data_IF_295958646606
#
_entry.id   IF_295958646606
#
_cell.length_a   1.000
_cell.length_b   1.000
_cell.length_c   1.000
_cell.angle_alpha   90.00
_cell.angle_beta   90.00
_cell.angle_gamma   90.00
#
_symmetry.space_group_name_H-M   'P 1'
#
loop_
_entity.id
_entity.type
_entity.pdbx_description
1 polymer ?
#
# COMPACT_ATOMS: atom_id res chain seq x y z
N UNK A 1 62.54 -33.67 29.29
CA UNK A 1 62.09 -35.26 29.55
C UNK A 1 61.41 -35.47 29.96
N UNK A 2 60.35 -35.95 28.99
CA UNK A 2 59.51 -37.01 29.48
C UNK A 2 57.99 -36.49 30.65
N UNK A 3 56.41 -36.53 30.43
CA UNK A 3 55.76 -37.95 29.48
C UNK A 3 54.26 -37.34 29.42
N UNK A 4 53.76 -37.89 28.51
CA UNK A 4 52.27 -37.50 28.04
C UNK A 4 51.57 -38.31 28.88
N UNK A 5 50.38 -37.62 29.22
CA UNK A 5 49.51 -38.62 29.49
C UNK A 5 48.17 -37.39 28.64
N UNK A 6 47.67 -38.17 27.40
CA UNK A 6 46.22 -38.12 26.36
C UNK A 6 44.82 -38.40 27.03
N UNK A 7 44.18 -37.67 27.75
CA UNK A 7 42.87 -38.41 27.76
C UNK A 7 41.86 -37.95 26.88
N UNK A 8 41.43 -38.80 25.80
CA UNK A 8 40.32 -39.22 24.96
C UNK A 8 38.91 -39.23 25.99
N UNK A 9 37.99 -38.00 25.44
CA UNK A 9 36.72 -38.18 25.72
C UNK A 9 36.03 -38.51 24.59
N UNK A 10 34.98 -39.33 23.88
CA UNK A 10 34.71 -40.09 23.02
C UNK A 10 33.02 -39.52 23.52
N UNK A 11 32.76 -38.41 22.69
CA UNK A 11 31.52 -37.77 22.79
C UNK A 11 30.68 -38.65 21.69
N UNK A 12 29.80 -39.54 22.11
CA UNK A 12 28.52 -39.88 21.37
C UNK A 12 27.49 -39.13 21.12
N UNK A 13 27.44 -39.12 19.69
CA UNK A 13 26.42 -38.01 18.80
C UNK A 13 25.60 -39.12 18.39
N UNK A 14 24.49 -38.98 19.22
CA UNK A 14 23.07 -40.22 19.16
C UNK A 14 22.26 -39.03 18.34
N UNK A 15 22.30 -39.32 16.75
CA UNK A 15 21.75 -38.56 15.72
C UNK A 15 19.92 -39.16 15.98
N UNK A 16 19.53 -38.02 16.91
CA UNK A 16 17.96 -38.15 16.67
C UNK A 16 16.80 -37.91 15.68
N UNK A 17 16.80 -39.07 14.78
CA UNK A 17 16.34 -38.65 13.61
C UNK A 17 14.61 -38.61 14.09
N UNK A 18 14.57 -37.23 14.07
CA UNK A 18 13.24 -36.46 14.37
C UNK A 18 12.44 -36.60 12.71
N UNK A 19 11.02 -37.80 12.68
CA UNK A 19 10.09 -37.83 12.01
C UNK A 19 9.73 -36.07 11.48
N UNK A 20 10.33 -35.81 10.83
CA UNK A 20 9.80 -34.37 10.10
C UNK A 20 7.89 -34.73 9.65
N UNK A 21 7.41 -35.19 10.12
CA UNK A 21 5.66 -34.63 9.89
C UNK A 21 5.77 -33.73 8.76
N UNK A 22 5.79 -33.66 7.76
CA UNK A 22 5.55 -32.39 6.61
C UNK A 22 3.66 -32.62 6.88
N UNK A 23 2.75 -31.97 7.37
CA UNK A 23 1.99 -31.26 7.53
C UNK A 23 1.82 -30.72 6.12
N UNK A 24 1.09 -31.30 5.19
CA UNK A 24 0.93 -30.36 4.14
C UNK A 24 -0.14 -29.50 4.34
N UNK A 25 0.20 -27.68 4.55
CA UNK A 25 -1.10 -27.63 5.01
C UNK A 25 -1.52 -27.31 3.46
N UNK A 26 -2.91 -27.87 3.13
CA UNK A 26 -3.57 -28.02 2.07
C UNK A 26 -4.04 -26.55 2.15
N UNK A 27 -3.46 -25.83 0.95
CA UNK A 27 -4.16 -24.83 0.09
C UNK A 27 -5.28 -24.51 -0.25
N UNK A 28 -6.39 -24.74 0.23
CA UNK A 28 -7.60 -24.74 -0.03
C UNK A 28 -7.97 -23.42 -0.95
N UNK A 29 -7.46 -23.64 -2.27
CA UNK A 29 -7.56 -22.80 -3.63
C UNK A 29 -9.33 -22.76 -3.65
N UNK A 30 -9.91 -22.00 -2.85
CA UNK A 30 -11.72 -21.34 -3.29
C UNK A 30 -11.68 -21.29 -4.72
N UNK A 31 -11.69 -22.01 -5.58
CA UNK A 31 -12.02 -21.89 -6.88
C UNK A 31 -13.40 -20.95 -7.15
N UNK A 32 -13.26 -20.25 -6.87
CA UNK A 32 -14.63 -18.82 -7.36
C UNK A 32 -15.03 -19.05 -8.73
N UNK A 33 -16.03 -20.29 -8.97
CA UNK A 33 -16.22 -20.04 -10.68
C UNK A 33 -16.75 -18.34 -11.04
N UNK A 34 -16.03 -18.31 -11.92
CA UNK A 34 -16.35 -16.94 -12.58
C UNK A 34 -18.03 -16.46 -13.20
N UNK A 35 -18.62 -17.82 -12.81
CA UNK A 35 -19.93 -17.61 -13.46
C UNK A 35 -21.06 -17.52 -12.36
N UNK A 36 -20.83 -17.48 -10.77
CA UNK A 36 -20.87 -17.13 -9.63
C UNK A 36 -21.53 -15.60 -9.98
N UNK A 37 -22.37 -15.03 -10.52
CA UNK A 37 -22.63 -13.60 -10.26
C UNK A 37 -23.29 -13.44 -8.92
N UNK A 38 -21.88 -13.33 -7.99
CA UNK A 38 -22.21 -13.02 -6.29
C UNK A 38 -23.07 -11.77 -6.40
N UNK A 39 -24.68 -11.64 -6.20
CA UNK A 39 -25.38 -10.78 -6.02
C UNK A 39 -24.67 -10.35 -4.70
N UNK A 40 -24.49 -8.70 -4.96
CA UNK A 40 -23.93 -7.79 -3.88
C UNK A 40 -24.61 -7.88 -2.61
N UNK A 41 -24.40 -8.02 -1.62
CA UNK A 41 -24.72 -8.43 -0.95
C UNK A 41 -26.36 -7.14 -0.26
N UNK A 42 -27.17 -7.77 0.12
CA UNK A 42 -28.43 -6.31 0.34
C UNK A 42 -28.25 -5.20 1.18
N UNK A 43 -27.34 -5.82 2.46
CA UNK A 43 -26.17 -4.57 3.34
C UNK A 43 -25.55 -3.87 2.26
N UNK A 44 -25.03 -3.52 1.04
CA UNK A 44 -24.42 -2.72 0.52
C UNK A 44 -25.44 -2.05 0.07
N UNK A 45 -26.48 -2.43 -0.29
CA UNK A 45 -27.81 -0.92 -0.77
C UNK A 45 -28.54 -0.34 0.37
N UNK A 46 -28.87 -0.98 1.12
CA UNK A 46 -29.94 -1.00 2.75
C UNK A 46 -28.62 -0.87 3.66
N UNK A 47 -28.97 0.35 4.46
CA UNK A 47 -28.14 1.26 5.52
C UNK A 47 -28.79 0.25 6.84
N UNK A 48 -30.28 -0.33 6.69
CA UNK A 48 -30.99 -0.57 7.87
C UNK A 48 -30.90 -2.42 7.69
N UNK A 49 -30.06 -3.24 6.93
CA UNK A 49 -29.77 -4.29 7.12
C UNK A 49 -28.89 -4.90 7.79
N UNK A 50 -29.00 -5.56 9.37
CA UNK A 50 -28.16 -6.30 10.48
C UNK A 50 -27.72 -7.06 9.51
N UNK A 51 -26.11 -6.83 9.38
CA UNK A 51 -25.10 -8.05 8.97
C UNK A 51 -25.31 -9.58 9.62
N UNK A 52 -25.53 -10.65 8.88
CA UNK A 52 -25.15 -11.96 9.61
C UNK A 52 -23.42 -11.74 9.25
N UNK A 53 -22.45 -11.79 10.67
CA UNK A 53 -21.20 -12.04 10.15
C UNK A 53 -20.79 -12.08 11.42
N UNK A 54 -19.57 -12.69 11.39
CA UNK A 54 -18.57 -12.50 12.62
C UNK A 54 -17.95 -10.94 12.90
N UNK A 55 -16.97 -10.82 14.08
CA UNK A 55 -16.69 -9.37 14.23
C UNK A 55 -16.09 -8.96 13.71
N UNK A 56 -15.04 -9.44 12.39
CA UNK A 56 -14.47 -9.20 11.45
C UNK A 56 -14.88 -9.04 10.17
N UNK A 57 -15.87 -9.15 9.92
CA UNK A 57 -17.01 -9.16 8.61
C UNK A 57 -17.95 -7.84 8.71
N UNK A 58 -18.60 -7.37 10.28
CA UNK A 58 -18.94 -6.19 10.32
C UNK A 58 -17.92 -5.19 10.54
N UNK A 59 -16.73 -5.09 10.78
CA UNK A 59 -15.56 -4.06 10.89
C UNK A 59 -15.15 -3.71 9.27
N UNK A 60 -15.23 -4.49 8.75
CA UNK A 60 -14.66 -4.32 7.19
C UNK A 60 -15.90 -3.52 6.38
N UNK A 61 -17.33 -4.18 6.64
CA UNK A 61 -18.57 -3.51 6.17
C UNK A 61 -18.54 -2.36 7.02
N UNK A 62 -18.08 -1.93 8.08
CA UNK A 62 -18.37 -0.63 8.50
C UNK A 62 -17.07 0.27 7.91
N UNK A 63 -16.42 -0.35 7.77
CA UNK A 63 -14.61 0.79 6.65
C UNK A 63 -15.60 1.18 5.62
N UNK A 64 -15.91 -0.26 5.04
CA UNK A 64 -17.04 0.38 3.16
C UNK A 64 -17.99 0.82 3.16
N UNK A 65 -19.20 1.04 4.52
CA UNK A 65 -19.89 2.20 4.55
C UNK A 65 -19.39 3.36 4.81
N UNK A 66 -18.14 3.77 5.89
CA UNK A 66 -17.83 5.23 5.89
C UNK A 66 -17.00 5.61 4.68
N UNK A 67 -16.65 4.68 4.10
CA UNK A 67 -15.65 4.94 2.52
C UNK A 67 -16.53 5.69 1.98
N UNK A 68 -17.59 4.73 1.72
CA UNK A 68 -18.97 5.59 0.33
C UNK A 68 -19.86 6.99 1.34
N UNK A 69 -20.04 6.88 2.68
CA UNK A 69 -19.90 8.00 3.36
C UNK A 69 -19.26 9.10 3.48
N UNK A 70 -18.00 8.33 2.71
CA UNK A 70 -16.72 9.82 2.77
C UNK A 70 -15.77 10.54 4.43
N UNK A 71 -16.75 9.47 5.15
CA UNK A 71 -16.46 9.31 6.60
C UNK A 71 -14.58 9.04 6.65
N UNK A 72 -13.87 9.62 6.43
CA UNK A 72 -11.96 9.33 6.77
C UNK A 72 -11.90 8.51 7.89
N UNK A 73 -12.62 9.23 9.11
CA UNK A 73 -11.93 8.79 10.40
C UNK A 73 -12.56 7.43 11.36
N UNK A 74 -14.13 7.18 10.75
CA UNK A 74 -14.57 6.24 10.90
C UNK A 74 -14.24 4.96 10.10
N UNK A 75 -13.71 5.14 9.22
CA UNK A 75 -13.28 4.12 8.31
C UNK A 75 -11.88 3.49 8.14
N UNK A 76 -10.70 4.89 9.12
CA UNK A 76 -9.80 4.41 9.01
C UNK A 76 -9.56 3.61 10.63
N UNK A 77 -10.50 4.32 11.47
CA UNK A 77 -10.84 3.13 13.05
C UNK A 77 -11.52 1.86 12.96
N UNK A 78 -12.20 1.41 11.56
CA UNK A 78 -12.97 0.04 11.44
C UNK A 78 -11.84 -0.50 10.62
N UNK A 79 -10.97 -0.04 10.06
CA UNK A 79 -10.26 -0.67 9.48
C UNK A 79 -8.84 -1.23 10.40
N UNK A 80 -8.53 -0.57 11.34
CA UNK A 80 -7.64 -0.79 12.33
C UNK A 80 -8.48 -1.85 13.06
N UNK A 81 -9.61 -1.45 13.64
CA UNK A 81 -9.86 -2.88 14.75
C UNK A 81 -9.95 -3.92 13.53
N UNK A 82 -10.44 -4.11 12.01
CA UNK A 82 -10.43 -5.29 11.24
C UNK A 82 -8.80 -5.88 11.15
N UNK A 83 -7.39 -5.42 11.04
CA UNK A 83 -6.28 -5.66 11.44
C UNK A 83 -5.87 -6.32 12.48
N UNK A 84 -6.63 -6.00 13.28
CA UNK A 84 -6.15 -6.92 14.27
C UNK A 84 -7.25 -8.21 14.70
N UNK A 85 -7.66 -8.24 14.23
CA UNK A 85 -8.60 -9.74 13.95
C UNK A 85 -8.43 -10.41 12.99
N UNK A 86 -8.15 -10.10 11.64
CA UNK A 86 -7.70 -10.39 10.37
C UNK A 86 -6.81 -10.24 9.41
N UNK A 87 -5.43 -10.46 10.32
CA UNK A 87 -4.04 -9.88 9.32
C UNK A 87 -4.06 -11.16 7.98
N UNK A 88 -4.62 -11.59 8.45
CA UNK A 88 -4.46 -12.81 6.79
C UNK A 88 -4.88 -11.88 5.38
N UNK A 89 -5.97 -11.28 5.65
CA UNK A 89 -6.80 -10.06 4.86
C UNK A 89 -5.72 -8.81 4.60
N UNK A 90 -4.36 -8.60 5.24
CA UNK A 90 -3.38 -7.65 5.16
C UNK A 90 -3.94 -6.69 3.78
N UNK A 91 -2.98 -7.38 2.84
CA UNK A 91 -3.58 -6.46 1.29
C UNK A 91 -4.95 -5.82 0.91
N UNK A 92 -5.67 -6.48 1.50
CA UNK A 92 -7.38 -6.10 1.52
C UNK A 92 -7.31 -4.81 2.19
N UNK A 93 -6.91 -5.00 3.48
CA UNK A 93 -6.96 -4.21 4.24
C UNK A 93 -6.04 -2.76 4.21
N UNK A 94 -5.21 -3.16 3.83
CA UNK A 94 -3.88 -2.11 3.40
C UNK A 94 -4.29 -0.66 1.95
N UNK A 95 -4.74 -1.52 1.16
CA UNK A 95 -5.74 -0.87 -0.03
C UNK A 95 -6.46 -0.51 0.15
N UNK A 96 -7.64 -0.71 1.48
CA UNK A 96 -8.71 -0.13 1.70
C UNK A 96 -8.29 1.38 2.64
N UNK A 97 -7.12 0.88 3.42
CA UNK A 97 -6.57 2.01 4.28
C UNK A 97 -6.04 3.41 3.49
N UNK A 98 -5.26 2.79 2.07
CA UNK A 98 -4.84 3.80 1.44
C UNK A 98 -6.09 4.82 0.64
N UNK A 99 -6.93 4.14 0.83
CA UNK A 99 -8.77 4.58 -0.23
C UNK A 99 -9.08 5.50 0.69
N UNK A 100 -9.42 5.02 2.13
CA UNK A 100 -9.48 5.81 3.13
C UNK A 100 -8.54 7.15 3.63
N UNK A 101 -7.54 6.65 3.33
CA UNK A 101 -6.40 8.53 3.84
C UNK A 101 -6.83 9.28 2.68
N UNK A 102 -6.61 8.54 1.41
CA UNK A 102 -7.23 9.60 0.34
C UNK A 102 -8.39 10.48 0.50
N UNK A 103 -9.37 10.54 1.46
CA UNK A 103 -10.40 10.73 1.37
C UNK A 103 -10.55 12.32 1.64
N UNK A 104 -10.70 13.19 0.90
CA UNK A 104 -10.42 14.43 1.63
C UNK A 104 -11.62 15.00 2.29
N UNK A 105 -11.08 15.89 3.44
CA UNK A 105 -12.03 16.09 4.45
C UNK A 105 -13.28 17.37 3.94
N UNK A 106 -13.99 18.02 5.18
CA UNK A 106 -15.24 19.29 4.37
C UNK A 106 -14.28 20.19 3.63
N UNK A 107 -13.21 20.44 4.08
CA UNK A 107 -12.44 21.57 3.32
C UNK A 107 -12.00 20.97 2.16
N UNK A 108 -11.95 20.12 1.16
CA UNK A 108 -11.27 19.50 0.20
C UNK A 108 -10.06 19.24 0.50
N UNK A 109 -9.30 19.01 1.50
CA UNK A 109 -7.99 19.01 1.85
C UNK A 109 -7.81 17.30 1.85
N UNK A 110 -6.64 16.63 1.99
CA UNK A 110 -6.06 15.49 1.91
C UNK A 110 -5.74 15.20 3.26
N UNK A 111 -5.27 14.31 4.40
CA UNK A 111 -4.53 14.30 5.61
C UNK A 111 -3.49 13.74 5.00
N UNK A 112 -2.22 14.34 5.23
CA UNK A 112 -1.18 13.91 4.76
C UNK A 112 -0.50 13.00 6.13
N UNK A 113 -0.72 13.57 7.38
CA UNK A 113 -0.62 12.17 8.34
C UNK A 113 -0.82 11.49 8.08
N UNK A 114 -1.98 11.15 7.82
CA UNK A 114 -3.18 9.94 7.57
C UNK A 114 -2.66 9.23 6.67
N UNK A 115 -2.41 10.16 5.39
CA UNK A 115 -1.50 9.09 4.15
C UNK A 115 -0.17 8.30 4.16
N UNK A 116 1.17 9.73 5.23
CA UNK A 116 1.95 8.83 5.23
C UNK A 116 2.07 7.69 6.15
N UNK A 117 1.11 7.40 6.77
CA UNK A 117 0.74 6.21 7.93
C UNK A 117 0.13 5.09 7.47
N UNK A 118 -0.38 5.46 5.94
CA UNK A 118 -1.17 4.41 5.02
C UNK A 118 0.07 4.07 4.50
N UNK A 119 0.56 4.76 3.51
CA UNK A 119 1.57 4.68 2.94
C UNK A 119 2.66 3.73 3.42
N UNK A 120 3.51 3.61 5.08
CA UNK A 120 4.36 3.10 5.72
C UNK A 120 3.74 1.99 6.11
N UNK A 121 2.61 1.82 6.00
CA UNK A 121 2.11 0.37 6.72
C UNK A 121 1.96 -0.42 5.38
N UNK A 122 1.90 -0.19 4.32
CA UNK A 122 2.30 -0.74 3.05
C UNK A 122 3.65 -1.28 2.70
N UNK A 123 4.65 -0.25 2.82
CA UNK A 123 6.01 -0.41 2.96
C UNK A 123 6.74 -1.04 3.61
N UNK A 124 5.95 -1.46 5.07
CA UNK A 124 6.50 -2.44 5.60
C UNK A 124 6.40 -3.84 5.71
N UNK A 125 5.69 -3.98 4.15
CA UNK A 125 4.97 -5.31 3.91
C UNK A 125 4.93 -5.10 2.05
N UNK A 126 6.69 -5.12 1.65
CA UNK A 126 6.63 -4.98 0.23
C UNK A 126 6.45 -6.18 -0.86
N UNK A 127 6.25 -7.32 -0.06
CA UNK A 127 5.83 -8.08 -0.81
C UNK A 127 4.79 -8.72 -1.41
N UNK A 128 3.66 -7.58 -0.61
CA UNK A 128 2.55 -7.72 -0.99
C UNK A 128 2.16 -6.45 -2.27
N UNK A 129 3.45 -6.09 -2.82
CA UNK A 129 3.21 -5.25 -4.30
C UNK A 129 3.99 -6.39 -5.06
N UNK A 130 4.47 -7.29 -4.59
CA UNK A 130 4.91 -8.24 -5.81
C UNK A 130 3.98 -9.35 -6.25
N UNK A 131 3.57 -9.98 -5.08
CA UNK A 131 2.90 -11.55 -5.35
C UNK A 131 1.34 -11.39 -5.28
N UNK A 132 0.44 -11.85 -5.60
CA UNK A 132 -1.20 -12.11 -5.29
C UNK A 132 -1.94 -11.05 -6.39
N UNK A 133 -3.57 -10.94 -5.97
CA UNK A 133 -4.42 -11.00 -6.70
C UNK A 133 -4.62 -9.26 -6.25
N UNK A 134 -3.93 -8.63 -5.37
CA UNK A 134 -3.80 -7.19 -5.22
C UNK A 134 -3.01 -6.44 -5.70
N UNK A 135 -1.94 -6.73 -6.01
CA UNK A 135 -0.73 -6.12 -6.69
C UNK A 135 -1.08 -5.14 -7.22
N UNK A 136 -1.59 -5.23 -8.57
CA UNK A 136 -2.48 -4.28 -9.52
C UNK A 136 -3.14 -2.62 -8.84
N UNK A 137 -3.66 -3.26 -8.12
CA UNK A 137 -4.73 -2.28 -7.09
C UNK A 137 -4.22 -1.39 -5.91
N UNK A 138 -2.79 -1.98 -5.66
CA UNK A 138 -2.43 -1.88 -4.49
C UNK A 138 -0.80 -1.00 -5.32
N UNK A 139 -0.21 -1.23 -6.26
CA UNK A 139 0.40 -0.21 -6.68
C UNK A 139 -0.03 1.13 -7.37
N UNK A 140 -1.25 1.13 -7.94
CA UNK A 140 -2.26 1.77 -8.23
C UNK A 140 -2.65 2.85 -6.98
N UNK A 141 -3.34 2.24 -5.46
CA UNK A 141 -3.35 2.64 -4.87
C UNK A 141 -2.33 4.00 -4.05
N UNK A 142 -1.01 2.94 -4.47
CA UNK A 142 0.36 3.38 -3.69
C UNK A 142 0.60 4.59 -4.29
N UNK A 143 0.62 4.54 -5.86
CA UNK A 143 1.35 5.55 -6.82
C UNK A 143 0.24 7.26 -6.63
N UNK A 144 -0.98 6.43 -6.26
CA UNK A 144 -1.81 7.99 -6.33
C UNK A 144 -1.74 7.96 -5.22
N UNK A 145 -1.31 7.86 -3.95
CA UNK A 145 -1.43 8.04 -2.62
C UNK A 145 0.18 8.92 -2.15
N UNK A 146 1.11 8.60 -3.29
CA UNK A 146 2.43 9.38 -3.39
C UNK A 146 2.84 10.54 -3.63
N UNK A 147 1.63 10.62 -5.23
CA UNK A 147 1.28 11.41 -6.02
C UNK A 147 0.44 12.59 -5.18
N UNK A 148 -0.51 12.32 -4.23
CA UNK A 148 -1.41 13.33 -3.02
C UNK A 148 -0.37 13.61 -2.19
N UNK A 149 0.72 13.08 -1.41
CA UNK A 149 1.66 13.05 -0.49
C UNK A 149 2.74 14.23 -1.15
N UNK A 150 3.25 14.38 -2.23
CA UNK A 150 3.65 15.19 -3.06
C UNK A 150 3.34 17.07 -2.95
N UNK A 151 2.23 16.60 -3.38
CA UNK A 151 1.52 17.99 -3.67
C UNK A 151 1.10 18.58 -2.29
N UNK A 152 0.98 17.50 -1.07
CA UNK A 152 0.54 18.16 0.25
C UNK A 152 1.87 18.55 1.15
N UNK A 153 3.30 17.99 0.83
CA UNK A 153 4.49 18.09 1.31
C UNK A 153 4.76 18.90 0.46
N UNK A 154 4.85 19.39 -0.62
CA UNK A 154 5.40 20.39 -1.61
C UNK A 154 5.13 21.94 -1.08
N UNK A 155 4.03 22.14 -0.18
CA UNK A 155 3.35 23.65 0.06
C UNK A 155 3.64 23.90 1.53
N UNK A 156 3.91 22.39 2.46
CA UNK A 156 4.37 22.49 3.73
C UNK A 156 5.28 21.66 4.38
N UNK A 157 6.03 20.70 3.81
CA UNK A 157 7.13 20.37 4.73
C UNK A 157 8.11 19.85 2.84
N UNK A 158 9.10 20.76 2.70
CA UNK A 158 9.82 20.72 1.57
C UNK A 158 10.54 19.47 1.44
N UNK A 159 11.09 18.79 2.65
CA UNK A 159 12.00 17.96 2.73
C UNK A 159 11.28 16.64 2.43
N UNK A 160 10.19 16.50 3.36
CA UNK A 160 9.40 15.16 3.09
C UNK A 160 8.38 15.17 1.74
N UNK A 161 8.84 16.22 1.34
CA UNK A 161 8.21 16.14 -0.19
C UNK A 161 9.26 15.72 -1.24
N UNK A 162 9.99 16.12 -1.61
CA UNK A 162 11.81 15.42 -1.80
C UNK A 162 11.42 14.14 -1.58
N UNK A 163 11.39 13.27 -0.40
CA UNK A 163 11.56 11.87 0.09
C UNK A 163 10.44 10.92 -0.85
N UNK A 164 8.86 11.62 -0.74
CA UNK A 164 8.29 11.21 -1.25
C UNK A 164 8.23 11.17 -2.92
N UNK A 165 9.19 12.13 -3.69
CA UNK A 165 9.62 12.13 -4.98
C UNK A 165 10.32 11.20 -5.28
N UNK A 166 11.60 11.35 -4.56
CA UNK A 166 12.00 10.23 -4.60
C UNK A 166 11.57 8.70 -4.71
N UNK A 167 10.56 8.04 -4.09
CA UNK A 167 9.70 6.91 -3.87
C UNK A 167 8.91 6.90 -5.21
N UNK A 168 8.53 7.97 -6.04
CA UNK A 168 8.01 8.15 -7.17
C UNK A 168 8.54 7.78 -8.26
N UNK A 169 9.96 8.13 -8.13
CA UNK A 169 11.04 8.04 -9.42
C UNK A 169 11.26 6.39 -9.35
N UNK A 170 11.65 5.94 -7.91
CA UNK A 170 11.90 4.49 -8.17
C UNK A 170 11.01 3.62 -8.41
N UNK A 171 9.44 4.09 -8.34
CA UNK A 171 8.55 2.88 -9.33
C UNK A 171 8.00 3.72 -10.57
N UNK A 172 8.88 4.83 -11.10
CA UNK A 172 8.32 5.29 -11.93
C UNK A 172 8.01 4.59 -12.92
N UNK A 173 7.94 3.01 -13.48
CA UNK A 173 7.56 2.17 -14.35
C UNK A 173 6.30 1.98 -13.61
N UNK A 174 5.55 1.86 -12.75
CA UNK A 174 4.34 1.82 -12.41
C UNK A 174 3.51 2.92 -12.72
N UNK A 175 4.27 3.97 -13.05
CA UNK A 175 3.09 5.74 -12.85
C UNK A 175 2.60 5.71 -14.74
N UNK A 176 1.55 6.00 -14.87
CA UNK A 176 1.22 6.54 -15.80
C UNK A 176 2.03 7.89 -16.94
N UNK A 177 1.75 7.66 -17.84
CA UNK A 177 2.45 8.90 -18.48
C UNK A 177 1.71 10.65 -18.15
N UNK A 178 0.93 10.84 -17.87
CA UNK A 178 0.04 11.82 -16.21
C UNK A 178 0.27 11.89 -15.28
N UNK A 179 1.06 10.47 -14.90
CA UNK A 179 1.39 10.68 -13.17
C UNK A 179 2.73 11.02 -13.48
N UNK A 180 3.49 10.65 -14.33
CA UNK A 180 5.01 11.12 -13.94
C UNK A 180 5.23 12.44 -14.85
N UNK A 181 4.30 13.08 -15.75
CA UNK A 181 4.35 14.20 -15.75
C UNK A 181 3.81 15.02 -14.20
N UNK A 182 2.97 14.36 -13.34
CA UNK A 182 2.58 15.53 -12.54
C UNK A 182 3.88 15.00 -11.07
N UNK A 183 4.54 14.04 -11.06
CA UNK A 183 5.75 14.05 -10.82
C UNK A 183 6.48 14.77 -10.59
N UNK A 184 6.82 14.94 -12.17
CA UNK A 184 8.56 16.02 -12.43
C UNK A 184 7.94 17.53 -12.59
N UNK A 185 6.51 17.82 -12.63
CA UNK A 185 5.79 18.90 -12.38
C UNK A 185 5.99 19.26 -10.69
N UNK A 186 5.81 18.27 -9.74
CA UNK A 186 5.90 18.82 -8.38
C UNK A 186 7.59 18.84 -8.00
N UNK A 187 8.25 18.65 -8.50
CA UNK A 187 9.90 18.38 -8.69
C UNK A 187 10.55 19.26 -8.62
N UNK A 188 9.85 20.19 -10.59
CA UNK A 188 10.03 21.84 -10.68
C UNK A 188 9.68 22.80 -9.76
N UNK A 189 8.75 22.65 -9.35
CA UNK A 189 7.75 23.43 -8.18
C UNK A 189 8.60 23.63 -7.00
N UNK A 190 8.99 22.53 -6.50
CA UNK A 190 10.27 22.36 -5.36
C UNK A 190 10.92 22.42 -6.04
N UNK A 191 11.96 22.25 -6.66
CA UNK A 191 13.29 23.19 -7.34
C UNK A 191 13.27 25.12 -7.07
N UNK A 192 12.23 25.25 -7.86
CA UNK A 192 11.79 26.17 -8.04
C UNK A 192 11.94 27.36 -6.79
N UNK A 193 11.18 26.41 -5.93
CA UNK A 193 10.47 27.42 -4.25
C UNK A 193 11.99 27.47 -3.99
N UNK A 194 12.85 26.44 -4.17
CA UNK A 194 14.23 26.02 -3.59
C UNK A 194 15.69 27.07 -4.40
N UNK A 195 14.87 28.26 -5.32
CA UNK A 195 16.02 28.66 -6.21
C UNK A 195 16.64 27.89 -6.85
N UNK A 196 16.87 26.66 -7.11
CA UNK A 196 17.37 25.92 -7.78
C UNK A 196 16.84 25.81 -9.15
N UNK A 197 17.06 27.18 -10.31
CA UNK A 197 16.45 27.43 -11.57
C UNK A 197 16.58 26.57 -12.54
N UNK A 198 18.20 25.97 -12.66
CA UNK A 198 18.60 24.99 -13.43
C UNK A 198 17.52 23.57 -13.09
N UNK A 199 17.73 22.95 -12.09
CA UNK A 199 16.89 22.02 -12.06
C UNK A 199 15.55 21.91 -12.24
N UNK A 200 14.95 23.14 -11.63
CA UNK A 200 13.32 23.73 -12.22
C UNK A 200 13.29 23.28 -13.54
N UNK A 201 14.06 23.83 -14.51
CA UNK A 201 13.87 24.25 -16.01
C UNK A 201 13.76 22.77 -16.74
N UNK A 202 14.75 21.71 -16.28
CA UNK A 202 14.82 20.44 -16.37
C UNK A 202 13.64 19.76 -15.97
N UNK A 203 12.78 19.89 -15.06
CA UNK A 203 11.85 19.18 -14.73
C UNK A 203 10.54 19.44 -15.08
N UNK A 204 10.48 20.81 -15.30
CA UNK A 204 9.72 21.25 -16.22
C UNK A 204 9.65 20.50 -17.90
N UNK A 205 10.61 21.10 -18.71
CA UNK A 205 11.16 20.61 -19.56
C UNK A 205 10.47 18.83 -19.48
N UNK A 206 10.84 17.97 -18.59
CA UNK A 206 10.29 16.70 -18.56
C UNK A 206 8.73 16.25 -18.34
N UNK A 207 7.94 17.16 -17.40
CA UNK A 207 6.77 16.86 -17.45
C UNK A 207 6.19 17.09 -18.37
N UNK A 208 6.14 18.41 -19.54
CA UNK A 208 5.87 18.22 -20.75
C UNK A 208 5.55 17.15 -21.60
N UNK A 209 7.14 16.81 -21.69
CA UNK A 209 7.89 15.90 -22.69
C UNK A 209 6.53 14.28 -22.34
N UNK A 210 6.61 13.82 -20.88
CA UNK A 210 5.45 12.95 -20.44
C UNK A 210 4.22 13.42 -20.86
N UNK A 211 3.64 14.30 -20.30
CA UNK A 211 2.18 14.88 -21.17
C UNK A 211 2.17 14.94 -22.30
N UNK A 212 3.04 15.49 -23.46
CA UNK A 212 2.82 14.76 -24.96
C UNK A 212 3.10 13.34 -25.14
N UNK A 213 3.87 12.90 -24.66
CA UNK A 213 3.30 11.28 -24.50
C UNK A 213 1.95 10.87 -23.87
N UNK A 214 1.55 10.99 -23.37
CA UNK A 214 -0.20 10.53 -22.58
C UNK A 214 -0.67 11.27 -23.52
N UNK A 215 -1.21 11.87 -24.37
CA UNK A 215 -2.27 12.78 -25.59
C UNK A 215 -1.61 11.91 -26.41
N UNK A 216 -0.80 11.29 -26.62
CA UNK A 216 -0.35 10.76 -28.33
C UNK A 216 -0.85 9.21 -28.35
N UNK A 217 -1.44 9.06 -27.16
CA UNK A 217 -1.82 7.68 -27.54
C UNK A 217 -3.31 8.01 -27.54
N UNK A 218 -3.35 6.91 -29.20
CA UNK A 218 -5.16 7.49 -29.23
C UNK A 218 -5.96 5.83 -28.48
N UNK A 219 -6.83 6.79 -27.87
CA UNK A 219 -8.15 5.46 -26.91
C UNK A 219 -8.44 4.90 -27.64
#
# INVERSE_FOLDING_TARGET
>A
MRQQIAILAAVSFVLVLCPRISVARGVSVVSVALDQAVDAPRWMFDSNVKMKGGPLVSLMVEAKKALMAKNRAGCLGALQKAYSLGQSLGPWIVLNHLQCAMLKDKRGKVSAPALSAAVAKLESQSKWMLFGPAVTPLRQAYAAALLMLAEQQSKADRKAAWVTLDKLQQIRSWLSAEERASSYRWAGELAFIEQNLAAARIFAAQSEREGQRGSARPR
#
